data_IF_351676217737
#
_entry.id   IF_351676217737
#
_cell.length_a   1.000
_cell.length_b   1.000
_cell.length_c   1.000
_cell.angle_alpha   90.00
_cell.angle_beta   90.00
_cell.angle_gamma   90.00
#
_symmetry.space_group_name_H-M   'P 1'
#
loop_
_entity.id
_entity.type
_entity.pdbx_description
1 polymer ?
#
# COMPACT_ATOMS: atom_id res chain seq x y z
N UNK A 1 -9.99 12.75 13.75
CA UNK A 1 -11.42 11.88 12.85
C UNK A 1 -11.62 11.70 11.14
N UNK A 2 -11.30 12.70 10.79
CA UNK A 2 -11.46 12.47 8.98
C UNK A 2 -10.38 11.83 8.51
N UNK A 3 -8.90 12.03 8.75
CA UNK A 3 -8.22 10.74 8.34
C UNK A 3 -8.14 9.67 8.52
N UNK A 4 -8.59 9.30 9.69
CA UNK A 4 -8.96 7.41 9.81
C UNK A 4 -10.22 7.03 8.86
N UNK A 5 -11.13 8.06 8.96
CA UNK A 5 -12.40 7.92 7.80
C UNK A 5 -12.04 7.25 6.48
N UNK A 6 -10.96 8.31 5.76
CA UNK A 6 -10.70 7.99 4.23
C UNK A 6 -9.45 6.61 4.21
N UNK A 7 -8.92 6.78 5.23
CA UNK A 7 -8.16 5.17 5.13
C UNK A 7 -8.91 4.37 5.04
N UNK A 8 -10.14 4.25 6.30
CA UNK A 8 -11.24 3.29 6.22
C UNK A 8 -12.27 2.87 5.41
N UNK A 9 -12.28 4.00 4.06
CA UNK A 9 -12.48 3.76 2.84
C UNK A 9 -11.92 3.11 2.10
N UNK A 10 -10.35 3.63 1.76
CA UNK A 10 -9.38 3.24 0.99
C UNK A 10 -9.32 1.34 1.02
N UNK A 11 -9.17 0.94 2.45
CA UNK A 11 -9.47 -0.42 2.50
C UNK A 11 -10.39 -1.27 2.55
N UNK A 12 -11.79 -0.75 2.31
CA UNK A 12 -12.83 -1.20 1.72
C UNK A 12 -13.01 -1.13 0.50
N UNK A 13 -12.44 -0.59 -0.37
CA UNK A 13 -11.98 -0.25 -1.80
C UNK A 13 -10.95 -1.26 -1.91
N UNK A 14 -10.22 -1.60 -0.99
CA UNK A 14 -8.80 -2.69 -1.32
C UNK A 14 -9.43 -4.19 -1.46
N UNK A 15 -10.66 -4.36 -1.32
CA UNK A 15 -11.19 -5.69 -0.88
C UNK A 15 -11.72 -5.81 -2.33
N UNK A 16 -12.25 -4.68 -3.29
CA UNK A 16 -12.94 -5.33 -4.09
C UNK A 16 -11.60 -5.70 -5.31
N UNK A 17 -11.67 -7.01 -5.01
CA UNK A 17 -11.19 -8.22 -6.00
C UNK A 17 -11.25 -7.72 -7.22
N UNK A 18 -10.65 -7.03 -8.37
CA UNK A 18 -11.06 -6.51 -9.54
C UNK A 18 -9.65 -7.66 -10.80
N UNK A 19 -8.93 -8.36 -10.31
CA UNK A 19 -8.76 -9.20 -10.88
C UNK A 19 -8.76 -10.52 -11.38
N UNK A 20 -9.71 -10.82 -10.24
CA UNK A 20 -10.33 -12.34 -10.03
C UNK A 20 -11.31 -12.65 -11.02
N UNK A 21 -11.55 -13.62 -12.05
CA UNK A 21 -12.39 -13.97 -13.08
C UNK A 21 -13.87 -14.68 -12.40
N UNK A 22 -14.03 -14.80 -11.36
CA UNK A 22 -15.18 -15.37 -10.62
C UNK A 22 -16.20 -13.98 -10.54
N UNK A 23 -17.99 -14.65 -10.96
CA UNK A 23 -18.86 -13.59 -10.56
C UNK A 23 -19.23 -13.27 -9.48
N UNK A 24 -18.86 -14.39 -8.37
CA UNK A 24 -18.82 -13.84 -6.76
C UNK A 24 -18.43 -12.69 -6.49
N UNK A 25 -16.85 -12.44 -7.24
CA UNK A 25 -16.13 -11.53 -6.36
C UNK A 25 -16.95 -10.02 -6.79
N UNK A 26 -17.80 -10.07 -8.40
CA UNK A 26 -18.63 -8.35 -8.55
C UNK A 26 -19.54 -8.55 -7.97
N UNK A 27 -20.48 -9.17 -7.63
CA UNK A 27 -21.22 -8.89 -7.02
C UNK A 27 -20.71 -8.28 -5.22
N UNK A 28 -19.89 -9.38 -4.70
CA UNK A 28 -19.52 -8.60 -3.30
C UNK A 28 -18.35 -7.05 -4.25
N UNK A 29 -18.24 -6.93 -5.19
CA UNK A 29 -17.52 -5.65 -5.68
C UNK A 29 -19.34 -4.46 -5.54
N UNK A 30 -20.19 -4.93 -5.98
CA UNK A 30 -20.74 -4.24 -6.20
C UNK A 30 -21.98 -3.19 -4.26
N UNK A 31 -21.58 -4.43 -3.90
CA UNK A 31 -22.23 -4.56 -2.59
C UNK A 31 -21.20 -3.64 -1.34
N UNK A 32 -19.78 -3.71 -2.07
CA UNK A 32 -18.81 -2.94 -1.18
C UNK A 32 -19.02 -0.95 -1.79
N UNK A 33 -19.00 -1.59 -2.77
CA UNK A 33 -19.70 -0.03 -3.66
C UNK A 33 -20.29 0.73 -3.28
N UNK A 34 -21.74 0.05 -2.85
CA UNK A 34 -22.91 0.34 -2.08
C UNK A 34 -22.90 0.64 -0.63
N UNK A 35 -22.16 0.41 -0.08
CA UNK A 35 -21.46 0.62 1.05
C UNK A 35 -20.87 1.46 1.24
N UNK A 36 -20.06 1.72 0.33
CA UNK A 36 -18.92 2.82 0.15
C UNK A 36 -19.72 4.47 0.00
N UNK A 37 -20.75 3.99 -0.67
CA UNK A 37 -21.47 5.28 -1.12
C UNK A 37 -22.31 5.54 0.26
N UNK A 38 -22.95 4.52 0.73
CA UNK A 38 -23.44 5.68 2.04
C UNK A 38 -22.85 6.27 3.26
N UNK A 39 -21.21 5.65 3.43
CA UNK A 39 -20.72 5.95 4.16
C UNK A 39 -19.86 7.20 3.67
N UNK A 40 -19.55 7.84 2.20
CA UNK A 40 -19.26 9.00 2.43
C UNK A 40 -19.84 10.25 1.95
N UNK A 41 -21.74 9.48 1.76
CA UNK A 41 -22.35 10.66 1.85
C UNK A 41 -22.62 11.21 3.91
N UNK A 42 -22.23 10.18 4.39
CA UNK A 42 -21.98 10.63 5.80
C UNK A 42 -21.26 11.59 6.38
N UNK A 43 -20.01 11.18 5.96
CA UNK A 43 -18.81 11.97 6.36
C UNK A 43 -18.91 13.39 5.17
N UNK A 44 -19.43 13.33 4.05
CA UNK A 44 -19.86 15.02 3.60
C UNK A 44 -20.85 15.40 4.28
N UNK A 45 -21.89 14.95 4.68
CA UNK A 45 -22.60 15.64 5.82
C UNK A 45 -22.39 15.95 6.95
N UNK A 46 -21.00 15.20 7.67
CA UNK A 46 -20.41 15.31 8.83
C UNK A 46 -19.68 16.91 8.83
N UNK A 47 -18.45 17.10 7.34
CA UNK A 47 -17.79 17.93 7.16
C UNK A 47 -18.27 18.86 7.00
N UNK A 48 -19.66 18.70 5.88
CA UNK A 48 -20.58 20.09 6.43
C UNK A 48 -21.03 20.44 7.30
N UNK A 49 -21.69 19.82 8.17
CA UNK A 49 -22.03 20.44 9.74
C UNK A 49 -20.94 20.72 10.29
N UNK A 50 -19.56 20.11 10.73
CA UNK A 50 -18.44 20.85 10.95
C UNK A 50 -18.46 22.23 10.55
N UNK A 51 -18.15 22.23 9.00
CA UNK A 51 -18.08 23.85 8.92
C UNK A 51 -18.96 24.86 8.81
N UNK A 52 -20.31 24.83 9.66
CA UNK A 52 -20.95 25.70 9.88
C UNK A 52 -20.91 26.04 10.86
N UNK A 53 -20.12 25.37 12.17
CA UNK A 53 -19.14 26.21 12.96
C UNK A 53 -17.90 27.02 12.93
N UNK A 54 -18.47 27.67 13.79
CA UNK A 54 -16.88 29.30 13.81
C UNK A 54 -16.06 28.61 13.57
N UNK A 55 -14.94 28.15 12.19
CA UNK A 55 -13.80 27.25 12.58
C UNK A 55 -13.05 28.58 11.57
N UNK A 56 -11.72 28.09 11.69
CA UNK A 56 -10.82 29.50 10.88
C UNK A 56 -10.93 28.99 9.31
N UNK A 57 -11.28 30.13 8.88
CA UNK A 57 -10.78 30.26 7.41
C UNK A 57 -10.43 29.25 6.38
N UNK A 58 -9.22 29.17 7.17
CA UNK A 58 -8.03 28.17 6.66
C UNK A 58 -8.98 26.27 6.79
N UNK A 59 -9.65 25.90 7.54
CA UNK A 59 -10.12 24.78 7.58
C UNK A 59 -11.64 24.85 6.38
N UNK A 60 -11.97 25.89 6.23
CA UNK A 60 -13.16 26.17 5.45
C UNK A 60 -12.22 25.89 4.08
N UNK A 61 -11.31 26.41 3.44
CA UNK A 61 -10.74 26.51 2.34
C UNK A 61 -9.91 24.89 2.16
N UNK A 62 -10.05 24.34 3.45
CA UNK A 62 -9.58 22.95 3.07
C UNK A 62 -10.42 21.95 2.81
N UNK A 63 -11.93 22.10 3.48
CA UNK A 63 -12.70 20.92 3.02
C UNK A 63 -13.86 21.49 2.47
N UNK A 64 -13.60 23.00 1.61
CA UNK A 64 -15.02 23.11 0.44
C UNK A 64 -14.91 22.48 -0.46
N UNK A 65 -13.42 22.30 -0.99
CA UNK A 65 -12.66 21.57 -2.04
C UNK A 65 -13.27 20.17 -2.05
N UNK A 66 -12.58 19.84 -0.83
CA UNK A 66 -12.99 18.63 -0.85
C UNK A 66 -14.12 17.57 -0.66
N UNK A 67 -15.01 18.66 0.23
CA UNK A 67 -16.64 17.95 -0.31
C UNK A 67 -17.30 18.09 -1.35
N UNK A 68 -16.82 19.48 -2.68
CA UNK A 68 -17.03 19.19 -3.84
C UNK A 68 -16.89 18.37 -4.76
N UNK A 69 -15.46 17.64 -4.31
CA UNK A 69 -14.66 16.82 -5.04
C UNK A 69 -15.51 15.54 -4.68
N UNK A 70 -15.61 15.22 -3.47
CA UNK A 70 -15.97 14.03 -2.89
C UNK A 70 -17.77 13.80 -3.36
N UNK A 71 -18.17 15.05 -3.63
CA UNK A 71 -19.91 14.99 -4.11
C UNK A 71 -20.23 14.59 -5.98
N UNK A 72 -18.76 15.47 -6.30
CA UNK A 72 -19.18 15.26 -7.73
C UNK A 72 -18.58 13.56 -8.29
N UNK A 73 -17.67 13.44 -7.48
CA UNK A 73 -16.81 11.76 -8.13
C UNK A 73 -18.11 10.67 -7.34
N UNK A 74 -18.69 10.92 -6.52
CA UNK A 74 -19.98 10.36 -6.08
C UNK A 74 -20.89 10.03 -6.76
N UNK A 75 -21.44 11.61 -7.58
CA UNK A 75 -22.25 11.51 -8.69
C UNK A 75 -21.80 10.96 -9.78
N UNK A 76 -20.91 10.80 -9.88
CA UNK A 76 -19.93 10.32 -11.24
C UNK A 76 -20.41 8.53 -11.39
N UNK A 77 -19.37 8.14 -10.31
CA UNK A 77 -19.43 6.79 -10.13
C UNK A 77 -21.24 6.30 -10.01
N UNK A 78 -21.72 6.67 -9.13
CA UNK A 78 -23.13 5.84 -9.00
C UNK A 78 -24.21 6.25 -9.87
N UNK A 79 -24.21 7.83 -10.32
CA UNK A 79 -25.18 7.90 -11.35
C UNK A 79 -24.46 7.71 -13.13
N UNK A 80 -23.49 7.35 -13.62
CA UNK A 80 -23.17 7.22 -14.41
C UNK A 80 -22.64 5.82 -14.70
N UNK A 81 -21.41 5.96 -13.93
CA UNK A 81 -20.88 4.20 -14.01
C UNK A 81 -21.41 3.35 -13.74
N UNK A 82 -22.25 3.48 -12.82
CA UNK A 82 -22.86 2.13 -11.56
C UNK A 82 -24.31 2.21 -12.21
N UNK A 83 -25.01 3.19 -13.50
CA UNK A 83 -26.12 3.58 -13.62
C UNK A 83 -26.64 2.00 -14.51
N UNK A 84 -27.99 1.00 -14.01
CA UNK A 84 -28.71 0.41 -14.39
C UNK A 84 -27.46 -0.84 -14.20
N UNK A 85 -26.72 -0.74 -14.01
CA UNK A 85 -25.67 -2.31 -13.40
C UNK A 85 -26.17 -3.49 -13.65
N UNK A 86 -27.23 -3.38 -12.79
CA UNK A 86 -28.22 -4.72 -12.64
C UNK A 86 -28.44 -4.91 -13.81
N UNK A 87 -29.06 -4.28 -14.69
CA UNK A 87 -29.98 -4.82 -15.79
C UNK A 87 -29.44 -5.21 -16.87
N UNK A 88 -27.83 -4.86 -16.98
CA UNK A 88 -26.53 -5.80 -17.84
C UNK A 88 -26.71 -7.06 -17.25
N UNK A 89 -26.41 -7.32 -19.08
CA UNK A 89 -26.58 -9.46 -19.44
C UNK A 89 -24.71 -9.61 -19.22
N UNK A 90 -24.10 -8.83 -19.87
CA UNK A 90 -22.79 -8.61 -20.70
C UNK A 90 -21.69 -8.54 -19.16
N UNK A 91 -21.49 -9.46 -18.61
CA UNK A 91 -20.29 -9.86 -17.60
C UNK A 91 -18.92 -8.82 -17.51
N UNK A 92 -18.65 -8.94 -19.09
CA UNK A 92 -17.43 -8.55 -19.11
C UNK A 92 -17.68 -6.57 -19.02
N UNK A 93 -18.80 -6.43 -19.29
CA UNK A 93 -19.20 -4.84 -19.29
C UNK A 93 -19.39 -4.53 -17.45
N UNK A 94 -19.79 -4.97 -17.18
CA UNK A 94 -20.51 -4.81 -15.86
C UNK A 94 -18.83 -5.19 -14.75
N UNK A 95 -18.00 -5.83 -15.33
CA UNK A 95 -16.67 -5.83 -14.82
C UNK A 95 -16.10 -4.45 -15.08
N UNK A 96 -15.95 -4.13 -16.18
CA UNK A 96 -15.06 -2.51 -16.64
C UNK A 96 -16.00 -1.83 -15.69
N UNK A 97 -17.05 -1.87 -15.81
CA UNK A 97 -17.70 -0.42 -14.99
C UNK A 97 -17.24 -0.21 -13.63
N UNK A 98 -17.39 -1.56 -12.87
CA UNK A 98 -16.86 -1.83 -11.63
C UNK A 98 -15.42 -1.10 -11.57
N UNK A 99 -14.53 -1.62 -12.07
CA UNK A 99 -12.94 -1.40 -12.40
C UNK A 99 -12.79 -0.09 -12.37
N UNK A 100 -14.04 0.70 -12.78
CA UNK A 100 -13.76 2.39 -13.30
C UNK A 100 -13.84 2.89 -12.26
N UNK A 101 -15.17 2.38 -11.57
CA UNK A 101 -15.48 2.76 -10.20
C UNK A 101 -14.91 3.04 -9.33
N UNK A 102 -14.37 1.98 -8.81
CA UNK A 102 -13.23 1.44 -8.31
C UNK A 102 -12.17 2.12 -8.73
N UNK A 103 -11.28 2.10 -9.59
CA UNK A 103 -10.32 3.67 -10.05
C UNK A 103 -10.87 4.89 -9.73
N UNK A 104 -11.97 5.10 -10.17
CA UNK A 104 -11.95 6.67 -9.33
C UNK A 104 -12.39 6.53 -8.48
N UNK A 105 -13.10 6.06 -7.45
CA UNK A 105 -12.90 5.78 -6.05
C UNK A 105 -11.68 5.81 -5.43
N UNK A 106 -10.80 5.03 -5.40
CA UNK A 106 -9.02 4.95 -5.01
C UNK A 106 -8.62 6.05 -5.30
N UNK A 107 -8.60 6.77 -6.93
CA UNK A 107 -7.97 7.80 -6.72
C UNK A 107 -8.26 9.14 -6.08
N UNK A 108 -9.80 9.41 -6.09
CA UNK A 108 -10.16 10.73 -4.90
C UNK A 108 -10.00 10.04 -3.26
N UNK A 109 -10.41 8.72 -2.68
CA UNK A 109 -9.51 8.95 -1.66
C UNK A 109 -8.02 8.57 -1.31
N UNK A 110 -7.42 8.30 -2.61
CA UNK A 110 -5.89 8.76 -2.26
C UNK A 110 -5.37 10.25 -2.37
N UNK A 111 -6.01 11.25 -3.32
CA UNK A 111 -5.96 12.35 -3.06
C UNK A 111 -6.28 12.99 -2.36
N UNK A 112 -7.62 12.88 -1.71
CA UNK A 112 -8.24 13.09 -0.23
C UNK A 112 -7.48 13.28 1.02
N UNK A 113 -6.73 12.16 0.54
CA UNK A 113 -6.23 11.75 2.41
C UNK A 113 -4.02 12.66 1.56
N UNK A 114 -3.78 12.99 0.66
CA UNK A 114 -2.84 13.63 0.29
C UNK A 114 -3.32 15.27 0.69
N UNK A 115 -4.16 15.98 0.03
CA UNK A 115 -4.99 17.03 0.49
C UNK A 115 -4.71 17.55 1.88
N UNK A 116 -5.25 16.44 2.89
CA UNK A 116 -5.08 16.85 3.74
C UNK A 116 -4.00 16.59 4.97
N UNK A 117 -3.12 15.62 4.53
CA UNK A 117 -1.68 15.68 5.15
C UNK A 117 -1.16 17.01 4.66
N UNK A 118 -0.80 17.26 3.25
CA UNK A 118 -0.01 18.26 2.63
C UNK A 118 -0.59 19.55 3.85
N UNK A 119 -2.19 20.28 4.23
CA UNK A 119 -2.16 21.16 4.71
C UNK A 119 -1.70 20.75 6.27
N UNK A 120 -1.74 19.95 6.84
CA UNK A 120 -1.14 19.37 8.59
C UNK A 120 0.13 19.44 8.60
N UNK A 121 1.07 19.27 7.65
CA UNK A 121 2.62 19.21 7.21
C UNK A 121 2.43 19.66 5.54
N UNK A 122 3.02 20.57 4.81
CA UNK A 122 3.38 20.74 4.17
C UNK A 122 4.53 20.20 3.26
N UNK A 123 5.89 19.62 4.30
CA UNK A 123 7.29 18.85 3.95
C UNK A 123 6.27 17.59 3.31
N UNK A 124 4.91 16.80 3.78
CA UNK A 124 4.28 15.46 2.87
C UNK A 124 3.69 15.61 1.72
N UNK A 125 4.42 15.49 0.90
CA UNK A 125 4.30 15.12 -0.31
C UNK A 125 2.95 13.31 -0.81
N UNK A 126 2.16 13.50 -1.79
CA UNK A 126 1.45 12.77 -2.20
C UNK A 126 2.68 11.34 -3.05
N UNK A 127 3.45 11.65 -3.53
CA UNK A 127 4.73 9.95 -3.31
C UNK A 127 5.32 9.96 -2.10
N UNK A 128 5.10 10.56 -0.73
CA UNK A 128 5.67 9.64 0.47
C UNK A 128 4.63 8.80 0.89
N UNK A 129 3.27 9.24 0.49
CA UNK A 129 2.03 8.39 1.09
C UNK A 129 1.50 7.38 0.13
N UNK A 130 1.56 7.73 -1.33
CA UNK A 130 0.84 6.95 -2.46
C UNK A 130 2.11 6.70 -3.36
N UNK A 131 1.99 5.37 -3.64
CA UNK A 131 2.71 5.04 -5.13
C UNK A 131 2.23 5.71 -6.47
N UNK A 132 1.34 6.18 -6.50
CA UNK A 132 0.04 6.49 -7.59
C UNK A 132 0.40 7.90 -7.93
N UNK A 133 0.93 8.53 -7.07
CA UNK A 133 1.65 9.61 -7.52
C UNK A 133 3.20 9.83 -7.67
N UNK A 134 3.97 8.17 -7.44
CA UNK A 134 5.07 8.43 -8.14
C UNK A 134 5.49 8.17 -9.58
N UNK A 135 6.54 8.85 -10.00
CA UNK A 135 7.11 8.90 -11.27
C UNK A 135 7.29 7.24 -11.25
N UNK A 136 7.32 6.63 -12.47
CA UNK A 136 7.86 5.36 -12.66
C UNK A 136 9.50 5.41 -12.27
N UNK A 137 10.41 6.29 -12.86
CA UNK A 137 11.54 6.66 -12.26
C UNK A 137 11.89 6.36 -10.31
N UNK A 138 10.90 7.15 -9.95
CA UNK A 138 10.55 7.24 -8.36
C UNK A 138 10.26 6.16 -7.70
N UNK A 139 9.63 5.34 -8.58
CA UNK A 139 8.94 3.77 -8.52
C UNK A 139 10.27 2.34 -8.44
N UNK A 140 10.41 2.83 -9.50
CA UNK A 140 11.72 1.86 -9.13
C UNK A 140 13.26 2.54 -8.30
N UNK A 141 13.20 3.76 -7.98
CA UNK A 141 14.02 4.29 -6.74
C UNK A 141 13.53 3.18 -5.51
N UNK A 142 12.91 3.55 -5.08
CA UNK A 142 11.69 2.88 -4.13
C UNK A 142 12.46 1.45 -3.72
N UNK A 143 11.55 1.28 -4.64
CA UNK A 143 11.87 -0.65 -5.08
C UNK A 143 13.83 -0.90 -4.79
N UNK A 144 13.94 -0.30 -5.26
CA UNK A 144 15.46 -0.50 -5.12
C UNK A 144 15.98 -0.48 -3.60
N UNK A 145 15.73 1.06 -3.09
CA UNK A 145 15.72 1.57 -1.91
C UNK A 145 15.49 0.49 -1.10
N UNK A 146 14.21 -0.20 -0.62
CA UNK A 146 13.41 -1.55 0.02
C UNK A 146 14.07 -2.25 -0.03
N UNK A 147 14.25 -3.17 -1.17
CA UNK A 147 14.83 -4.21 -1.38
C UNK A 147 16.98 -4.17 -1.09
N UNK A 148 17.02 -3.45 -1.09
CA UNK A 148 18.32 -2.81 -0.49
C UNK A 148 18.39 -2.76 1.01
N UNK A 149 17.15 -2.06 1.83
CA UNK A 149 17.48 -2.32 3.09
C UNK A 149 16.77 -3.65 3.74
N UNK A 150 15.79 -4.36 2.50
CA UNK A 150 15.85 -5.97 3.22
C UNK A 150 17.29 -6.66 3.42
N UNK A 151 17.59 -6.92 2.00
CA UNK A 151 18.80 -7.66 1.89
C UNK A 151 19.81 -7.18 3.02
N UNK A 152 19.91 -6.09 3.49
CA UNK A 152 20.88 -5.75 4.72
C UNK A 152 20.37 -6.49 5.89
N UNK A 153 18.73 -5.89 6.19
CA UNK A 153 18.42 -6.37 7.18
C UNK A 153 18.66 -8.05 7.34
N UNK A 154 18.67 -8.65 6.49
CA UNK A 154 18.57 -10.45 6.24
C UNK A 154 20.07 -10.66 6.48
N UNK A 155 20.99 -10.02 5.67
CA UNK A 155 21.95 -10.44 5.82
C UNK A 155 22.78 -9.99 7.74
N UNK A 156 22.20 -9.10 8.54
CA UNK A 156 22.39 -8.96 9.60
C UNK A 156 21.87 -9.90 10.73
N UNK A 157 20.71 -9.99 10.24
CA UNK A 157 19.79 -11.45 10.39
C UNK A 157 20.83 -12.83 10.61
N UNK A 158 21.08 -13.16 9.19
CA UNK A 158 21.90 -14.48 9.16
C UNK A 158 22.87 -14.12 10.02
N UNK A 159 23.88 -13.13 9.88
CA UNK A 159 25.63 -13.46 10.81
C UNK A 159 25.10 -13.65 12.01
N UNK A 160 24.13 -13.01 12.22
CA UNK A 160 23.62 -13.14 13.86
C UNK A 160 22.77 -13.96 14.82
N UNK A 161 22.11 -14.98 13.62
CA UNK A 161 20.77 -15.77 13.73
C UNK A 161 20.58 -16.36 15.53
N UNK A 162 21.97 -16.95 15.74
CA UNK A 162 21.52 -17.34 16.85
C UNK A 162 21.35 -16.49 18.50
N UNK A 163 22.00 -14.81 18.23
CA UNK A 163 21.62 -13.76 18.43
C UNK A 163 20.39 -13.58 18.60
N UNK A 164 19.68 -12.76 17.31
CA UNK A 164 18.61 -12.25 16.44
C UNK A 164 17.28 -13.23 16.95
N UNK A 165 17.74 -14.66 17.09
CA UNK A 165 16.24 -15.28 17.74
C UNK A 165 15.98 -15.06 19.10
N UNK A 166 17.14 -14.77 19.78
CA UNK A 166 17.24 -14.51 21.12
C UNK A 166 16.74 -13.42 21.26
N UNK A 167 16.84 -11.87 20.79
CA UNK A 167 16.87 -10.88 20.57
C UNK A 167 15.95 -10.33 20.06
N UNK A 168 14.29 -10.21 20.74
CA UNK A 168 13.10 -9.83 20.51
C UNK A 168 13.00 -8.32 19.78
N UNK A 169 14.17 -7.52 19.85
CA UNK A 169 14.35 -6.72 19.26
C UNK A 169 14.64 -6.15 17.91
N UNK A 170 15.54 -7.26 17.49
CA UNK A 170 16.24 -7.44 15.92
C UNK A 170 14.84 -8.36 15.05
N UNK A 171 14.22 -9.39 15.57
CA UNK A 171 13.88 -10.07 15.25
C UNK A 171 12.09 -9.12 14.76
N UNK A 172 11.81 -8.62 15.69
CA UNK A 172 10.68 -7.59 15.67
C UNK A 172 10.89 -6.75 14.55
N UNK A 173 11.86 -5.97 14.75
CA UNK A 173 12.04 -5.22 13.79
C UNK A 173 12.32 -5.85 12.21
N UNK A 174 12.91 -6.64 11.69
CA UNK A 174 12.97 -7.32 10.78
C UNK A 174 11.17 -7.82 10.39
N UNK A 175 10.39 -7.81 11.30
CA UNK A 175 8.87 -8.27 10.83
C UNK A 175 8.41 -7.44 10.62
N UNK A 176 8.68 -6.28 11.31
CA UNK A 176 8.06 -4.96 10.69
C UNK A 176 8.37 -4.31 9.70
N UNK A 177 9.70 -4.45 9.18
CA UNK A 177 10.18 -4.22 7.96
C UNK A 177 9.06 -5.22 6.56
N UNK A 178 9.17 -6.25 7.27
CA UNK A 178 8.26 -6.99 6.31
C UNK A 178 7.23 -6.60 6.56
N UNK A 179 6.37 -6.25 7.15
CA UNK A 179 5.11 -6.28 6.94
C UNK A 179 5.27 -4.71 6.21
N UNK A 180 6.12 -3.52 6.55
CA UNK A 180 5.66 -2.40 5.70
C UNK A 180 6.12 -2.70 4.34
N UNK A 181 7.45 -3.39 3.97
CA UNK A 181 7.60 -4.12 2.91
C UNK A 181 6.40 -4.66 2.04
N UNK A 182 5.45 -5.59 2.55
CA UNK A 182 4.66 -6.11 1.88
C UNK A 182 3.32 -5.10 1.78
N UNK A 183 2.94 -4.22 2.86
CA UNK A 183 2.00 -3.35 2.62
C UNK A 183 2.57 -2.29 1.59
N UNK A 184 3.35 -1.57 1.16
CA UNK A 184 3.43 -0.93 0.41
C UNK A 184 4.74 -1.33 -0.48
N UNK A 185 5.61 -1.96 -0.73
CA UNK A 185 6.50 -2.29 -1.78
C UNK A 185 6.00 -3.34 -2.72
N UNK A 186 5.16 -4.44 -2.02
CA UNK A 186 4.88 -5.40 -3.15
C UNK A 186 4.04 -4.96 -4.55
N UNK A 187 3.31 -4.21 -4.64
CA UNK A 187 2.94 -3.42 -5.35
C UNK A 187 3.31 -2.99 -6.47
N UNK A 188 5.10 -2.98 -6.19
CA UNK A 188 6.25 -2.50 -6.94
C UNK A 188 6.96 -3.50 -7.84
N UNK A 189 7.18 -4.98 -7.20
CA UNK A 189 7.40 -6.11 -7.83
C UNK A 189 6.86 -6.66 -9.02
N UNK A 190 7.84 -6.85 -9.56
CA UNK A 190 7.32 -7.58 -10.74
C UNK A 190 6.69 -8.88 -10.64
N UNK A 191 5.33 -9.19 -11.57
CA UNK A 191 4.48 -10.30 -11.31
C UNK A 191 5.16 -11.70 -10.90
N UNK A 192 6.92 -11.91 -11.85
CA UNK A 192 7.47 -13.28 -11.61
C UNK A 192 7.68 -13.23 -10.39
N UNK A 193 8.29 -11.98 -9.67
CA UNK A 193 8.88 -11.91 -8.54
C UNK A 193 7.93 -11.80 -7.14
N UNK A 194 7.11 -11.96 -7.15
CA UNK A 194 5.66 -11.69 -6.26
C UNK A 194 5.73 -12.79 -5.91
N UNK A 195 5.94 -14.30 -6.27
CA UNK A 195 5.34 -15.55 -5.48
C UNK A 195 6.36 -15.97 -4.43
N UNK A 196 8.17 -15.44 -5.07
CA UNK A 196 9.06 -15.80 -3.97
C UNK A 196 8.96 -14.85 -2.90
N UNK A 197 8.70 -13.49 -2.80
CA UNK A 197 8.33 -13.35 -2.21
C UNK A 197 7.33 -13.36 -0.83
N UNK A 198 6.41 -13.75 -1.51
CA UNK A 198 5.07 -13.93 -0.79
C UNK A 198 5.51 -15.22 0.28
N UNK A 199 6.14 -16.10 -0.21
CA UNK A 199 6.79 -17.66 -0.03
C UNK A 199 7.80 -17.44 1.14
N UNK A 200 7.99 -16.57 0.88
CA UNK A 200 9.73 -16.44 2.14
C UNK A 200 8.59 -15.54 3.35
N UNK A 201 7.59 -14.40 3.42
CA UNK A 201 7.21 -14.06 4.08
C UNK A 201 6.60 -14.92 4.96
N UNK A 202 5.50 -15.40 4.15
CA UNK A 202 4.39 -16.49 4.89
C UNK A 202 5.47 -17.83 5.83
N UNK A 203 5.99 -18.37 5.28
CA UNK A 203 7.50 -19.36 5.68
C UNK A 203 8.37 -18.45 6.90
N UNK A 204 8.39 -17.31 6.71
CA UNK A 204 9.34 -16.85 7.54
C UNK A 204 9.13 -16.36 8.90
N UNK A 205 7.30 -15.77 8.85
CA UNK A 205 6.18 -15.87 9.83
C UNK A 205 5.64 -16.72 10.27
N UNK A 206 5.59 -17.59 9.88
CA UNK A 206 5.22 -19.15 10.33
C UNK A 206 6.39 -19.69 11.22
N UNK A 207 7.46 -19.55 10.67
CA UNK A 207 9.10 -19.86 11.26
C UNK A 207 9.42 -19.71 12.78
N UNK A 208 9.07 -18.36 12.78
CA UNK A 208 9.16 -17.31 13.75
C UNK A 208 8.54 -16.73 14.69
N UNK A 209 7.05 -17.36 14.85
CA UNK A 209 5.44 -17.46 15.28
C UNK A 209 5.29 -17.91 17.05
N UNK A 210 6.54 -19.39 17.10
CA UNK A 210 6.55 -19.67 18.57
C UNK A 210 8.05 -19.66 18.38
N UNK A 211 8.69 -18.97 19.36
CA UNK A 211 10.05 -19.20 20.05
C UNK A 211 10.71 -20.20 20.37
N UNK A 212 9.08 -20.68 21.27
CA UNK A 212 8.99 -22.03 22.70
C UNK A 212 9.77 -22.76 22.12
N UNK A 213 9.96 -23.32 21.12
CA UNK A 213 10.39 -24.81 20.73
C UNK A 213 11.70 -24.56 19.67
N UNK A 214 13.13 -25.41 19.91
CA UNK A 214 13.90 -25.56 19.25
C UNK A 214 13.57 -25.56 18.01
N UNK A 215 13.83 -23.92 16.93
CA UNK A 215 13.87 -24.04 15.88
C UNK A 215 15.49 -24.89 15.30
N UNK A 216 14.89 -25.73 14.13
CA UNK A 216 15.82 -25.80 13.45
C UNK A 216 16.41 -24.51 12.75
N UNK A 217 17.71 -24.06 13.59
CA UNK A 217 18.27 -22.85 12.99
C UNK A 217 18.68 -23.12 11.95
N UNK A 218 19.18 -23.98 11.43
CA UNK A 218 20.26 -24.36 10.21
C UNK A 218 19.19 -24.34 8.81
N UNK A 219 17.49 -24.83 9.08
CA UNK A 219 16.62 -24.64 8.15
C UNK A 219 16.32 -22.98 7.71
N UNK A 220 16.11 -22.53 8.64
CA UNK A 220 15.70 -21.28 8.42
C UNK A 220 17.23 -20.38 8.11
N UNK A 221 18.00 -20.35 8.36
CA UNK A 221 19.37 -20.29 8.17
C UNK A 221 19.65 -20.15 6.42
N UNK A 222 19.27 -21.36 6.31
CA UNK A 222 19.55 -21.68 5.01
C UNK A 222 18.19 -21.24 4.35
N UNK A 223 16.95 -20.91 4.69
CA UNK A 223 15.53 -20.04 3.74
C UNK A 223 16.25 -18.91 3.77
N UNK A 224 16.94 -17.95 4.28
CA UNK A 224 17.63 -16.52 4.78
C UNK A 224 18.64 -16.84 3.75
N UNK A 225 19.29 -17.48 3.76
CA UNK A 225 20.65 -17.23 2.88
C UNK A 225 19.97 -17.44 1.32
N UNK A 226 19.25 -18.04 0.81
CA UNK A 226 18.52 -18.58 -0.28
C UNK A 226 18.06 -17.22 -0.61
N UNK A 227 17.05 -16.41 0.15
CA UNK A 227 16.21 -15.45 0.00
C UNK A 227 17.24 -14.24 -0.31
N UNK A 228 18.55 -14.14 0.42
CA UNK A 228 19.54 -13.12 -0.10
C UNK A 228 19.80 -12.66 -1.16
N UNK A 229 20.30 -14.23 -1.50
CA UNK A 229 20.99 -14.48 -3.06
C UNK A 229 19.51 -13.78 -4.30
N UNK A 230 18.64 -14.43 -3.71
CA UNK A 230 17.46 -13.70 -4.93
C UNK A 230 17.29 -12.79 -4.41
N UNK A 231 17.38 -12.01 -3.59
CA UNK A 231 17.68 -10.37 -3.52
C UNK A 231 18.54 -9.32 -4.25
N UNK A 232 19.82 -10.00 -4.31
CA UNK A 232 20.84 -9.76 -4.95
C UNK A 232 21.10 -9.87 -6.72
N UNK A 233 20.21 -10.68 -6.98
CA UNK A 233 19.68 -10.92 -7.95
C UNK A 233 18.37 -10.12 -8.84
N UNK A 234 17.50 -9.63 -8.02
CA UNK A 234 16.50 -8.58 -8.23
C UNK A 234 16.86 -7.19 -7.97
N UNK A 235 17.82 -7.16 -7.10
CA UNK A 235 18.77 -5.77 -7.18
C UNK A 235 19.40 -5.63 -8.54
N UNK A 236 20.24 -6.60 -9.10
CA UNK A 236 20.64 -6.45 -10.06
C UNK A 236 19.62 -6.20 -11.12
N UNK A 237 18.66 -6.55 -11.18
CA UNK A 237 18.13 -6.60 -12.59
C UNK A 237 17.28 -5.34 -12.35
N UNK A 238 17.01 -4.76 -11.04
CA UNK A 238 16.04 -3.14 -10.91
C UNK A 238 17.59 -2.27 -11.32
N UNK A 239 18.69 -2.67 -10.82
CA UNK A 239 19.87 -1.64 -11.66
C UNK A 239 20.02 -1.54 -13.00
N UNK A 240 19.83 -2.35 -13.79
CA UNK A 240 19.84 -2.85 -15.23
C UNK A 240 18.41 -1.79 -15.85
N UNK A 241 16.96 -1.34 -14.93
CA UNK A 241 16.42 -0.75 -15.74
C UNK A 241 16.56 0.77 -16.45
N UNK A 242 16.42 1.01 -17.45
CA UNK A 242 16.81 2.26 -18.28
C UNK A 242 16.67 3.60 -17.72
N UNK A 243 15.34 3.11 -16.80
CA UNK A 243 15.15 4.72 -16.01
C UNK A 243 16.07 4.94 -14.79
N UNK A 244 17.25 3.79 -14.43
CA UNK A 244 17.99 3.93 -13.16
C UNK A 244 19.75 3.85 -13.62
N UNK A 245 19.55 4.09 -14.86
CA UNK A 245 21.03 3.44 -15.80
C UNK A 245 22.29 4.96 -15.11
N UNK A 246 21.56 6.01 -15.08
CA UNK A 246 22.09 7.18 -14.77
C UNK A 246 22.64 7.88 -13.39
N UNK A 247 21.85 7.10 -12.12
CA UNK A 247 21.94 7.22 -11.03
C UNK A 247 22.18 6.49 -9.98
N UNK A 248 22.79 6.41 -9.58
CA UNK A 248 23.52 5.70 -8.17
C UNK A 248 22.22 5.41 -7.19
N UNK A 249 22.36 4.11 -6.39
CA UNK A 249 21.88 4.27 -4.84
C UNK A 249 21.87 5.21 -3.90
N UNK A 250 21.08 5.60 -3.56
CA UNK A 250 21.01 6.80 -2.32
C UNK A 250 21.61 6.43 -0.91
N UNK A 251 22.97 6.09 -0.70
CA UNK A 251 23.43 5.50 0.58
C UNK A 251 22.85 6.02 1.32
N UNK A 252 23.08 7.59 1.61
CA UNK A 252 22.60 8.22 2.87
C UNK A 252 20.97 7.96 3.14
N UNK A 253 20.51 8.55 2.41
CA UNK A 253 18.50 7.99 2.69
C UNK A 253 18.11 6.54 2.83
N UNK A 254 19.54 5.26 2.36
CA UNK A 254 18.92 4.19 2.66
C UNK A 254 19.55 4.04 4.29
N UNK A 255 20.57 4.55 4.40
CA UNK A 255 21.43 4.54 5.86
C UNK A 255 20.58 5.11 6.82
N UNK A 256 19.76 6.23 6.30
CA UNK A 256 18.66 6.87 7.29
C UNK A 256 17.70 5.91 7.36
N UNK A 257 16.87 5.22 6.66
CA UNK A 257 15.69 4.30 6.76
C UNK A 257 16.28 3.37 7.52
N UNK A 258 17.19 2.50 7.39
CA UNK A 258 17.99 1.30 8.13
C UNK A 258 18.20 1.58 9.53
N UNK A 259 18.40 2.99 9.77
CA UNK A 259 18.68 3.34 11.22
C UNK A 259 16.92 3.39 12.21
N UNK A 260 16.26 3.56 11.36
CA UNK A 260 14.55 3.42 11.53
C UNK A 260 14.45 1.87 12.49
N UNK A 261 15.32 0.89 11.80
CA UNK A 261 14.87 -0.54 12.15
C UNK A 261 15.47 -1.03 12.96
N UNK A 262 17.51 -0.34 13.53
CA UNK A 262 18.45 -0.81 14.27
C UNK A 262 18.18 -0.35 15.55
#
# INVERSE_FOLDING_TARGET
MSFIFLFRQLRYISCIDVATRRNISLSCGLIILTLIRSEIRQSIKFFQLELGKKHSREIEDLFQPLIFQLSMELKRVYNQELRNILEMKNIRNIRGRIENSYGILKNLFEQAIVQIAEYYDPTISGENIFIAFMTRFGQSMKLREDIYILHKLLTLFEENINIALKSFSMLESLKNYMLYFESFTFKLLRYDDYEEFSKFFNDFFTDTKDISFPLDNTKLAGKVHNFIIFLETTLNHINNRSELQSKPLDMERAGQLLRQYI
#
